data_IF_960490461493
#
_entry.id   IF_960490461493
#
_cell.length_a   1.000
_cell.length_b   1.000
_cell.length_c   1.000
_cell.angle_alpha   90.00
_cell.angle_beta   90.00
_cell.angle_gamma   90.00
#
_symmetry.space_group_name_H-M   'P 1'
#
loop_
_entity.id
_entity.type
_entity.pdbx_description
1 polymer ?
#
# COMPACT_ATOMS: atom_id res chain seq x y z
N UNK A 1 34.59 8.99 -13.88
CA UNK A 1 34.84 8.03 -12.75
C UNK A 1 34.47 7.03 -11.98
N UNK A 2 32.73 7.38 -11.72
CA UNK A 2 32.29 6.29 -11.25
C UNK A 2 32.27 4.93 -11.90
N UNK A 3 31.98 5.07 -13.02
CA UNK A 3 31.88 3.62 -14.09
C UNK A 3 33.37 3.11 -14.20
N UNK A 4 34.56 3.55 -13.54
CA UNK A 4 35.57 2.99 -13.28
C UNK A 4 35.44 1.70 -11.95
N UNK A 5 34.66 1.43 -11.04
CA UNK A 5 34.57 1.17 -10.12
C UNK A 5 34.01 -0.29 -10.80
N UNK A 6 34.48 -1.54 -9.77
CA UNK A 6 33.74 -2.70 -9.75
C UNK A 6 32.12 -2.68 -9.83
N UNK A 7 31.41 -3.57 -10.40
CA UNK A 7 29.88 -3.22 -10.65
C UNK A 7 29.25 -3.62 -9.21
N UNK A 8 30.02 -4.34 -8.41
CA UNK A 8 29.86 -4.69 -6.61
C UNK A 8 29.99 -3.49 -6.25
N UNK A 9 30.95 -2.86 -6.29
CA UNK A 9 30.91 -1.42 -5.19
C UNK A 9 29.73 -0.30 -5.93
N UNK A 10 29.19 -0.63 -7.04
CA UNK A 10 28.44 0.36 -7.43
C UNK A 10 27.18 0.13 -6.97
N UNK A 11 26.99 -1.04 -6.94
CA UNK A 11 25.48 -2.00 -6.12
C UNK A 11 25.04 -1.44 -4.29
N UNK A 12 26.34 -1.61 -3.98
CA UNK A 12 26.77 -1.54 -2.46
C UNK A 12 26.68 0.00 -2.55
N UNK A 13 27.59 0.84 -2.98
CA UNK A 13 26.92 2.46 -3.00
C UNK A 13 25.08 2.57 -3.53
N UNK A 14 24.81 2.26 -4.34
CA UNK A 14 23.65 2.54 -4.22
C UNK A 14 22.27 2.11 -3.87
N UNK A 15 22.74 0.80 -3.01
CA UNK A 15 21.96 -0.27 -2.16
C UNK A 15 22.42 0.75 -0.81
N UNK A 16 22.88 1.41 -0.42
CA UNK A 16 23.76 2.28 1.04
C UNK A 16 22.84 3.44 0.59
N UNK A 17 22.58 4.04 -0.38
CA UNK A 17 21.93 5.24 -0.86
C UNK A 17 20.45 5.27 -0.67
N UNK A 18 19.87 4.05 -0.72
CA UNK A 18 18.39 3.60 -0.65
C UNK A 18 18.23 3.40 0.73
N UNK A 19 19.24 2.99 1.65
CA UNK A 19 18.70 2.42 3.01
C UNK A 19 19.48 2.99 3.83
N UNK A 20 19.92 4.49 3.18
CA UNK A 20 19.56 5.88 4.03
C UNK A 20 18.22 6.30 4.12
N UNK A 21 16.87 5.84 2.93
CA UNK A 21 15.75 6.72 2.97
C UNK A 21 15.00 5.16 2.81
N UNK A 22 14.69 4.66 3.58
CA UNK A 22 14.19 3.27 4.41
C UNK A 22 12.33 3.26 3.71
N UNK A 23 11.70 4.71 3.60
CA UNK A 23 10.42 4.76 3.50
C UNK A 23 10.26 5.15 2.13
N UNK A 24 9.07 5.21 1.93
CA UNK A 24 8.66 5.74 0.11
C UNK A 24 9.44 4.84 -0.93
N UNK A 25 9.42 5.16 -2.12
CA UNK A 25 10.62 4.51 -3.55
C UNK A 25 11.40 4.83 -2.97
N UNK A 26 12.07 4.13 -4.37
CA UNK A 26 13.86 4.42 -3.99
C UNK A 26 14.58 5.13 -4.92
N UNK A 27 13.84 6.45 -4.67
CA UNK A 27 13.87 7.59 -5.65
C UNK A 27 15.57 8.59 -5.51
N UNK A 28 15.84 7.92 -4.70
CA UNK A 28 17.70 8.59 -4.44
C UNK A 28 18.54 7.83 -5.61
N UNK A 29 17.76 6.55 -5.89
CA UNK A 29 18.28 6.00 -7.51
C UNK A 29 18.18 6.62 -8.38
N UNK A 30 17.31 7.67 -8.48
CA UNK A 30 16.99 8.85 -10.33
C UNK A 30 18.13 8.74 -10.95
N UNK A 31 18.94 9.69 -9.78
CA UNK A 31 19.74 10.64 -10.73
C UNK A 31 21.14 9.41 -11.03
N UNK A 32 21.04 8.71 -10.40
CA UNK A 32 22.43 6.94 -10.82
C UNK A 32 21.47 6.84 -11.98
N UNK A 33 20.30 6.14 -12.33
CA UNK A 33 19.45 5.54 -13.51
C UNK A 33 19.34 6.56 -14.64
N UNK A 34 19.40 7.76 -14.26
CA UNK A 34 19.63 9.30 -15.59
C UNK A 34 20.83 9.43 -15.98
N UNK A 35 22.22 8.96 -15.32
CA UNK A 35 23.50 9.38 -15.94
C UNK A 35 23.63 8.58 -16.76
N UNK A 36 23.36 7.39 -17.20
CA UNK A 36 23.61 6.21 -17.56
C UNK A 36 23.49 5.09 -17.79
N UNK A 37 23.59 4.20 -19.11
CA UNK A 37 22.68 3.16 -19.67
C UNK A 37 23.19 2.01 -18.84
N UNK A 38 24.40 1.64 -18.52
CA UNK A 38 25.11 0.78 -17.85
C UNK A 38 24.54 1.34 -16.46
N UNK A 39 24.51 1.75 -15.78
CA UNK A 39 23.97 1.79 -14.75
C UNK A 39 22.56 1.55 -14.35
N UNK A 40 21.38 2.46 -15.37
CA UNK A 40 20.34 1.81 -15.60
C UNK A 40 20.37 0.62 -15.80
N UNK A 41 20.56 -0.30 -16.71
CA UNK A 41 20.40 -1.73 -16.67
C UNK A 41 21.45 -2.45 -15.33
N UNK A 42 22.00 -2.45 -14.45
CA UNK A 42 22.94 -3.00 -13.65
C UNK A 42 21.60 -2.39 -12.18
N UNK A 43 20.85 -1.34 -12.08
CA UNK A 43 20.44 -0.85 -10.98
C UNK A 43 18.57 -1.28 -11.48
N UNK A 44 18.45 -1.55 -12.39
CA UNK A 44 17.09 -1.85 -12.79
C UNK A 44 16.86 -3.26 -12.71
N UNK A 45 18.34 -4.47 -12.21
CA UNK A 45 18.22 -5.85 -12.57
C UNK A 45 17.44 -6.83 -11.08
N UNK A 46 16.52 -7.49 -11.35
CA UNK A 46 15.99 -8.44 -10.74
C UNK A 46 16.92 -8.57 -9.54
N UNK A 47 17.86 -9.21 -9.57
CA UNK A 47 18.80 -9.19 -8.11
C UNK A 47 18.66 -8.05 -7.51
N UNK A 48 19.23 -6.88 -7.78
CA UNK A 48 19.30 -5.68 -7.52
C UNK A 48 18.26 -5.34 -6.69
N UNK A 49 16.90 -5.29 -7.65
CA UNK A 49 16.10 -5.03 -6.69
C UNK A 49 14.90 -6.02 -5.67
N UNK A 50 15.30 -7.13 -5.67
CA UNK A 50 15.23 -7.49 -5.02
C UNK A 50 15.68 -7.80 -3.54
N UNK A 51 16.93 -7.38 -3.63
CA UNK A 51 17.84 -6.71 -2.76
C UNK A 51 17.03 -5.59 -1.52
N UNK A 52 16.47 -4.75 -2.66
CA UNK A 52 15.94 -3.61 -2.29
C UNK A 52 14.40 -4.26 -1.51
N UNK A 53 13.92 -4.96 -2.26
CA UNK A 53 12.66 -5.15 -1.79
C UNK A 53 12.73 -5.92 -0.37
N UNK A 54 14.02 -6.37 -0.22
CA UNK A 54 13.85 -7.10 1.04
C UNK A 54 14.26 -6.25 2.27
N UNK A 55 14.56 -4.63 2.13
CA UNK A 55 15.29 -4.00 2.73
C UNK A 55 13.86 -3.11 3.21
N UNK A 56 13.16 -2.73 2.37
CA UNK A 56 11.99 -2.03 2.28
C UNK A 56 11.01 -2.78 2.35
N UNK A 57 10.63 -3.10 2.30
CA UNK A 57 9.19 -4.68 2.26
C UNK A 57 9.24 -5.48 3.30
N UNK A 58 8.19 -6.04 4.08
CA UNK A 58 8.21 -7.69 4.52
C UNK A 58 8.31 -8.78 3.93
N UNK A 59 9.13 -8.92 3.28
CA UNK A 59 9.05 -10.32 2.16
C UNK A 59 9.05 -11.35 2.81
N UNK A 60 8.65 -11.81 3.94
CA UNK A 60 8.49 -13.37 5.01
C UNK A 60 7.43 -13.44 4.01
N UNK A 61 6.28 -12.67 4.34
CA UNK A 61 4.80 -13.17 3.39
C UNK A 61 4.80 -13.52 2.10
N UNK A 62 5.77 -13.22 1.38
CA UNK A 62 6.33 -13.51 -0.54
C UNK A 62 6.66 -14.71 0.00
N UNK A 63 7.13 -15.29 0.92
CA UNK A 63 8.32 -16.74 0.55
C UNK A 63 7.46 -17.47 1.70
N UNK A 64 6.24 -17.00 2.65
CA UNK A 64 4.97 -18.26 2.60
C UNK A 64 4.18 -18.38 2.28
N UNK A 65 3.65 -17.66 0.52
CA UNK A 65 2.95 -17.72 -0.02
C UNK A 65 3.71 -18.44 -1.28
N UNK A 66 4.71 -18.32 -1.88
CA UNK A 66 5.74 -18.46 -2.71
C UNK A 66 6.62 -19.93 -2.45
N UNK A 67 7.10 -20.07 -1.25
CA UNK A 67 8.08 -21.30 -0.40
C UNK A 67 9.45 -20.57 -0.97
N UNK A 68 9.76 -20.47 -2.11
CA UNK A 68 10.77 -20.07 -2.86
C UNK A 68 10.85 -18.74 -3.86
N UNK A 69 10.43 -17.56 -3.40
CA UNK A 69 10.51 -16.88 -4.20
C UNK A 69 11.62 -16.27 -5.07
N UNK A 70 11.54 -16.15 -6.55
CA UNK A 70 12.96 -15.64 -7.31
C UNK A 70 13.04 -14.72 -7.29
N UNK A 71 14.43 -13.31 -7.36
CA UNK A 71 14.75 -12.65 -7.24
C UNK A 71 13.82 -11.69 -8.24
N UNK A 72 13.15 -12.14 -9.60
CA UNK A 72 12.10 -11.63 -10.76
C UNK A 72 10.92 -11.51 -9.28
N UNK A 73 10.43 -12.53 -8.84
CA UNK A 73 9.24 -12.18 -8.19
C UNK A 73 9.55 -11.22 -7.02
N UNK A 74 10.52 -10.95 -6.02
CA UNK A 74 10.98 -9.62 -5.43
C UNK A 74 10.75 -8.40 -6.06
N UNK A 75 11.54 -8.89 -7.05
CA UNK A 75 11.79 -7.11 -7.94
C UNK A 75 10.02 -6.40 -8.10
N UNK A 76 9.31 -7.61 -9.13
CA UNK A 76 8.28 -7.51 -8.96
C UNK A 76 7.15 -6.41 -7.94
N UNK A 77 7.04 -7.79 -6.87
CA UNK A 77 6.48 -7.07 -5.96
C UNK A 77 7.12 -5.85 -4.82
N UNK A 78 8.09 -5.38 -5.03
CA UNK A 78 8.70 -3.96 -4.90
C UNK A 78 8.33 -3.13 -5.78
N UNK A 79 7.83 -3.30 -6.97
CA UNK A 79 7.24 -2.32 -8.19
C UNK A 79 5.98 -2.16 -7.99
N UNK A 80 4.78 -3.54 -7.69
CA UNK A 80 3.89 -3.19 -7.70
C UNK A 80 3.19 -2.71 -6.12
N UNK A 81 4.19 -2.59 -4.99
CA UNK A 81 4.00 -1.97 -3.58
C UNK A 81 4.00 -0.30 -4.06
N UNK A 82 5.15 0.03 -4.50
CA UNK A 82 5.87 1.32 -4.96
C UNK A 82 4.73 2.06 -5.90
N UNK A 83 4.01 1.22 -6.90
CA UNK A 83 2.87 1.80 -7.54
C UNK A 83 1.92 2.18 -6.45
N UNK A 84 1.80 0.87 -5.44
CA UNK A 84 0.33 1.21 -5.06
C UNK A 84 0.83 2.70 -3.80
N UNK A 85 1.74 2.69 -3.17
CA UNK A 85 2.14 3.79 -2.45
C UNK A 85 2.42 4.91 -3.23
N UNK A 86 2.59 5.32 -4.69
CA UNK A 86 2.26 6.49 -5.36
C UNK A 86 0.71 6.91 -5.57
N UNK A 87 -0.09 5.57 -5.59
CA UNK A 87 -1.50 6.04 -6.05
C UNK A 87 -2.23 6.54 -4.32
N UNK A 88 -1.95 5.88 -3.48
CA UNK A 88 -2.36 6.43 -2.24
C UNK A 88 -2.03 7.47 -1.83
N UNK A 89 -0.76 7.69 -2.58
CA UNK A 89 0.12 9.60 -1.73
C UNK A 89 -0.87 10.28 -3.15
N UNK A 90 -1.03 10.43 -4.28
CA UNK A 90 -1.97 10.97 -5.48
C UNK A 90 -3.16 11.28 -4.75
N UNK A 91 -3.87 10.30 -3.64
CA UNK A 91 -5.30 10.84 -3.26
C UNK A 91 -6.61 10.29 -4.13
N UNK A 92 -6.46 10.21 -5.16
CA UNK A 92 -7.44 10.38 -6.03
C UNK A 92 -8.61 8.94 -5.59
N UNK A 93 -9.54 9.62 -5.15
CA UNK A 93 -10.24 8.41 -4.74
C UNK A 93 -11.47 7.95 -6.01
N UNK A 94 -11.44 8.60 -7.00
CA UNK A 94 -12.34 8.62 -7.59
C UNK A 94 -11.46 8.20 -8.93
N UNK A 95 -10.53 7.92 -9.21
CA UNK A 95 -9.34 6.99 -10.22
C UNK A 95 -9.79 5.12 -10.22
N UNK A 96 -10.39 5.03 -11.58
CA UNK A 96 -10.64 3.94 -12.33
C UNK A 96 -10.14 2.42 -11.76
N UNK A 97 -8.42 2.74 -11.07
CA UNK A 97 -8.19 1.64 -10.55
C UNK A 97 -7.66 2.16 -9.08
N UNK A 98 -8.77 2.43 -8.55
CA UNK A 98 -9.20 2.61 -6.51
C UNK A 98 -9.14 0.97 -6.75
N UNK A 99 -10.31 0.36 -6.77
CA UNK A 99 -10.22 -0.66 -6.43
C UNK A 99 -9.01 -1.94 -6.21
N UNK A 100 -8.60 -1.70 -7.50
CA UNK A 100 -7.24 -2.32 -7.10
C UNK A 100 -5.98 -1.93 -6.16
N UNK A 101 -6.08 -0.52 -6.55
CA UNK A 101 -5.39 0.32 -5.05
C UNK A 101 -5.61 -0.59 -3.79
N UNK A 102 -7.25 -0.19 -3.25
CA UNK A 102 -7.61 -0.82 -1.95
C UNK A 102 -7.03 -2.08 -1.32
N UNK A 103 -7.10 -2.83 -2.78
CA UNK A 103 -7.08 -4.43 -2.76
C UNK A 103 -5.81 -4.96 -2.25
N UNK A 104 -5.00 -4.02 -3.05
CA UNK A 104 -3.17 -4.08 -3.36
C UNK A 104 -2.54 -3.30 -1.34
N UNK A 105 -3.00 -2.24 -1.37
CA UNK A 105 -3.20 -1.87 -0.22
C UNK A 105 -3.58 -2.87 1.05
N UNK A 106 -4.32 -3.50 1.08
CA UNK A 106 -5.11 -4.07 1.96
C UNK A 106 -4.21 -5.54 1.95
N UNK A 107 -4.02 -5.97 0.96
CA UNK A 107 -2.76 -7.32 0.92
C UNK A 107 -1.37 -7.09 1.62
N UNK A 108 -1.13 -6.00 1.34
CA UNK A 108 0.41 -5.46 1.91
C UNK A 108 -0.01 -5.07 3.44
N UNK A 109 -0.96 -4.80 4.04
CA UNK A 109 -1.22 -4.66 5.38
C UNK A 109 -1.50 -6.25 5.74
N UNK A 110 -1.78 -6.85 5.21
CA UNK A 110 -2.30 -8.49 6.13
C UNK A 110 -0.76 -8.75 5.74
N UNK A 111 0.43 -8.85 5.05
CA UNK A 111 1.47 -9.23 4.85
C UNK A 111 2.57 -8.58 5.71
N UNK A 112 1.72 -7.65 6.46
CA UNK A 112 2.37 -6.52 7.09
C UNK A 112 3.35 -7.35 8.80
N UNK A 113 4.74 -7.66 8.73
CA UNK A 113 5.36 -7.79 9.83
C UNK A 113 6.24 -6.89 10.74
N UNK A 114 5.87 -5.43 9.78
CA UNK A 114 5.79 -4.11 10.48
C UNK A 114 6.77 -2.91 9.48
N UNK A 115 7.24 -3.25 8.58
CA UNK A 115 7.56 -2.55 7.10
C UNK A 115 6.80 -2.16 6.26
N UNK A 116 6.08 -3.26 6.36
CA UNK A 116 4.76 -2.66 5.21
C UNK A 116 3.50 -1.84 5.39
N UNK A 117 3.34 -1.53 6.64
CA UNK A 117 2.22 -1.17 7.41
C UNK A 117 3.06 0.25 7.25
N UNK A 118 4.11 0.48 8.19
CA UNK A 118 5.32 2.11 7.74
C UNK A 118 5.12 2.38 6.17
N UNK A 119 5.51 1.78 5.51
CA UNK A 119 5.24 2.06 4.18
C UNK A 119 3.87 2.30 4.05
N UNK A 120 2.94 2.15 4.44
CA UNK A 120 1.33 2.34 4.10
C UNK A 120 0.93 3.65 4.36
N UNK A 121 1.77 3.96 5.70
CA UNK A 121 1.11 5.13 6.88
C UNK A 121 1.93 6.02 6.42
N UNK A 122 3.48 6.16 5.82
CA UNK A 122 4.71 7.24 4.98
C UNK A 122 3.88 7.58 3.78
N UNK A 123 2.66 6.47 2.86
CA UNK A 123 1.63 7.04 1.53
C UNK A 123 0.43 7.78 2.22
N UNK A 124 -0.07 7.82 3.40
CA UNK A 124 -1.19 8.06 4.08
C UNK A 124 -2.21 7.44 3.84
N UNK A 125 -2.07 5.84 3.85
CA UNK A 125 -2.99 4.93 3.60
C UNK A 125 -4.32 5.22 4.42
N UNK A 126 -4.22 5.79 5.80
CA UNK A 126 -5.22 5.99 6.67
C UNK A 126 -6.46 7.42 6.37
N UNK A 127 -5.29 8.51 5.62
CA UNK A 127 -6.35 9.47 5.16
C UNK A 127 -6.94 9.22 3.67
N UNK A 128 -6.38 8.29 2.79
CA UNK A 128 -6.92 7.79 1.72
C UNK A 128 -8.20 7.33 1.77
N UNK A 129 -7.82 5.98 2.87
CA UNK A 129 -9.46 5.67 3.08
C UNK A 129 -10.75 6.04 3.99
N UNK A 130 -9.99 7.21 4.67
CA UNK A 130 -11.15 7.77 5.06
C UNK A 130 -11.39 8.39 4.38
N UNK A 131 -10.98 9.08 3.26
CA UNK A 131 -11.65 9.54 2.17
C UNK A 131 -12.52 9.04 1.35
N UNK A 132 -11.83 7.90 0.65
CA UNK A 132 -12.82 6.91 0.38
C UNK A 132 -14.24 6.79 0.99
N UNK A 133 -14.07 6.79 2.35
CA UNK A 133 -15.26 5.99 3.27
C UNK A 133 -16.37 7.10 2.96
N UNK A 134 -16.24 8.34 3.45
CA UNK A 134 -16.64 9.70 3.23
C UNK A 134 -17.57 10.37 2.13
N UNK A 135 -16.52 9.73 1.15
CA UNK A 135 -16.73 10.20 -0.55
C UNK A 135 -17.57 9.00 -1.22
N UNK A 136 -17.35 8.01 -1.07
CA UNK A 136 -17.75 6.97 -1.94
C UNK A 136 -18.64 5.63 -1.39
N UNK A 137 -18.40 5.42 -0.25
CA UNK A 137 -18.87 4.19 1.20
C UNK A 137 -20.18 3.94 0.19
N UNK A 138 -21.24 5.16 -0.18
CA UNK A 138 -22.51 5.14 -0.50
C UNK A 138 -22.92 5.46 -1.95
N UNK A 139 -21.87 5.73 -2.64
CA UNK A 139 -22.03 6.11 -4.10
C UNK A 139 -23.05 5.00 -4.66
N UNK A 140 -23.77 4.82 -5.24
CA UNK A 140 -24.96 3.91 -5.82
C UNK A 140 -26.19 3.51 -5.16
N UNK A 141 -26.48 4.41 -3.94
CA UNK A 141 -27.55 4.03 -3.05
C UNK A 141 -28.42 4.30 -3.58
N UNK A 142 -28.83 5.42 -4.42
CA UNK A 142 -30.17 5.24 -5.54
C UNK A 142 -30.38 4.25 -5.95
N UNK A 143 -29.60 3.45 -6.47
CA UNK A 143 -30.16 1.85 -6.92
C UNK A 143 -30.22 1.19 -5.99
N UNK A 144 -29.79 1.26 -4.69
CA UNK A 144 -30.33 0.04 -3.89
C UNK A 144 -31.33 0.67 -2.57
N UNK A 145 -32.50 1.52 -3.01
CA UNK A 145 -33.60 2.06 -2.06
C UNK A 145 -33.09 2.42 -1.04
N UNK A 146 -31.93 3.74 -1.02
CA UNK A 146 -31.31 4.62 0.01
C UNK A 146 -30.15 3.81 0.72
N UNK A 147 -30.04 2.23 0.75
CA UNK A 147 -28.43 1.46 1.18
C UNK A 147 -27.61 1.59 0.65
N UNK A 148 -26.38 1.59 1.34
CA UNK A 148 -24.67 1.37 0.47
C UNK A 148 -24.62 0.03 -0.07
N UNK A 149 -24.09 0.60 -1.70
CA UNK A 149 -23.93 -1.32 -1.74
C UNK A 149 -23.02 -1.81 -1.56
N UNK A 150 -22.97 -3.11 -1.58
CA UNK A 150 -22.49 -4.34 -1.30
C UNK A 150 -21.38 -4.03 -2.04
N UNK A 151 -19.62 -3.90 -2.01
CA UNK A 151 -18.63 -3.78 -3.14
C UNK A 151 -17.45 -4.55 -2.27
N UNK A 152 -16.48 -5.20 -3.22
CA UNK A 152 -15.09 -5.72 -2.78
C UNK A 152 -14.81 -4.11 -2.34
N UNK A 153 -14.60 -3.29 -2.80
CA UNK A 153 -13.65 -2.15 -2.67
C UNK A 153 -14.07 -0.96 -1.49
N UNK A 154 -15.87 -1.85 -1.13
CA UNK A 154 -16.26 -0.87 0.31
C UNK A 154 -15.53 -2.22 1.21
N UNK A 155 -15.78 -3.10 1.10
CA UNK A 155 -15.44 -3.97 2.18
C UNK A 155 -13.55 -3.72 2.48
N UNK A 156 -12.77 -3.68 1.31
CA UNK A 156 -11.84 -3.39 1.53
C UNK A 156 -11.34 -2.19 1.74
N UNK A 157 -11.89 -1.20 1.75
CA UNK A 157 -11.68 0.35 2.74
C UNK A 157 -12.14 0.12 3.79
N UNK A 158 -13.25 -0.64 4.36
CA UNK A 158 -13.51 -0.76 5.81
C UNK A 158 -12.81 -1.24 6.70
N UNK A 159 -11.85 -2.41 5.68
CA UNK A 159 -10.99 -4.02 6.37
C UNK A 159 -9.43 -2.92 6.83
N UNK A 160 -9.10 -1.66 5.75
CA UNK A 160 -8.36 -0.76 5.86
C UNK A 160 -8.64 0.46 6.82
N UNK A 161 -9.75 0.89 6.70
CA UNK A 161 -9.88 1.93 7.91
C UNK A 161 -9.92 1.15 9.57
N UNK A 162 -10.33 0.06 9.64
CA UNK A 162 -10.18 -0.51 10.86
C UNK A 162 -8.47 -0.70 11.15
N UNK A 163 -7.83 -1.24 10.09
CA UNK A 163 -6.65 -1.83 10.50
C UNK A 163 -5.92 -0.64 10.36
N UNK A 164 -5.85 0.34 10.13
CA UNK A 164 -5.06 1.32 10.28
C UNK A 164 -5.43 2.65 11.47
N UNK A 165 -6.84 2.25 11.98
CA UNK A 165 -6.86 3.46 12.82
C UNK A 165 -6.24 2.88 14.38
N UNK A 166 -5.34 4.33 14.49
CA UNK A 166 -4.22 4.41 15.60
C UNK A 166 -5.26 4.95 17.11
N UNK A 167 -5.53 4.29 18.39
CA UNK A 167 -5.69 4.66 19.46
C UNK A 167 -5.69 6.39 19.30
N UNK A 168 -4.67 6.96 19.46
CA UNK A 168 -4.66 8.20 19.39
C UNK A 168 -4.89 9.29 18.34
N UNK A 169 -5.31 8.71 17.33
CA UNK A 169 -6.37 9.18 16.20
C UNK A 169 -7.60 9.42 16.63
N UNK A 170 -8.37 8.27 17.35
CA UNK A 170 -9.40 8.33 17.81
C UNK A 170 -9.74 9.51 18.49
N UNK A 171 -8.38 9.40 19.29
CA UNK A 171 -8.67 10.39 21.20
C UNK A 171 -8.51 11.83 20.55
N UNK A 172 -8.03 11.77 19.31
CA UNK A 172 -7.44 13.61 18.91
C UNK A 172 -8.71 13.80 17.40
N UNK A 173 -9.52 12.68 17.49
CA UNK A 173 -10.82 13.36 16.42
C UNK A 173 -12.00 13.44 17.43
N UNK A 174 -12.33 14.83 16.50
CA UNK A 174 -13.13 15.93 16.44
C UNK A 174 -14.64 15.09 16.29
N UNK A 175 -15.36 15.51 17.97
CA UNK A 175 -16.58 14.56 17.70
C UNK A 175 -17.72 14.98 16.96
N UNK A 176 -17.95 15.98 16.07
CA UNK A 176 -18.83 15.70 15.12
C UNK A 176 -18.33 14.79 13.74
N UNK A 177 -16.92 15.11 13.62
CA UNK A 177 -16.10 14.11 12.66
C UNK A 177 -16.64 12.67 12.67
N UNK A 178 -16.02 12.43 14.23
CA UNK A 178 -16.45 11.13 14.47
C UNK A 178 -18.08 10.59 14.65
N UNK A 179 -18.50 11.43 14.64
CA UNK A 179 -20.14 11.03 14.51
C UNK A 179 -20.82 10.71 13.22
N UNK A 180 -20.65 11.99 12.07
CA UNK A 180 -20.57 11.44 10.68
C UNK A 180 -19.68 10.01 10.25
N UNK A 181 -18.87 9.79 10.94
CA UNK A 181 -18.16 8.60 10.47
C UNK A 181 -18.48 7.31 10.86
N UNK A 182 -19.47 7.17 12.43
CA UNK A 182 -20.34 6.71 12.86
C UNK A 182 -21.23 6.11 12.28
N UNK A 183 -22.28 7.49 11.51
CA UNK A 183 -23.19 7.28 10.62
C UNK A 183 -23.38 6.60 9.67
N UNK A 184 -22.18 6.98 8.67
CA UNK A 184 -21.99 6.44 7.46
C UNK A 184 -21.39 4.70 7.70
N UNK A 185 -20.86 4.26 8.71
CA UNK A 185 -20.55 2.74 9.08
C UNK A 185 -21.74 2.20 9.78
N UNK A 186 -22.58 2.71 10.38
CA UNK A 186 -23.91 2.21 10.91
C UNK A 186 -24.28 1.38 9.72
N UNK A 187 -24.49 1.02 8.79
CA UNK A 187 -25.45 -0.02 8.46
C UNK A 187 -24.54 -1.36 8.05
N UNK A 188 -23.38 -1.29 8.21
CA UNK A 188 -22.32 -2.42 7.76
C UNK A 188 -22.65 -3.39 9.05
N UNK A 189 -22.41 -2.65 10.32
CA UNK A 189 -22.33 -2.88 11.68
C UNK A 189 -23.69 -3.59 12.32
N UNK A 190 -24.54 -2.88 11.90
CA UNK A 190 -26.05 -2.94 12.31
C UNK A 190 -26.65 -4.60 11.16
N UNK A 191 -26.37 -4.53 10.35
CA UNK A 191 -26.98 -5.55 8.88
C UNK A 191 -26.03 -6.35 8.65
N UNK A 192 -24.68 -7.28 9.51
CA UNK A 192 -23.86 -7.99 9.08
C UNK A 192 -24.24 -8.57 8.32
N UNK A 193 -25.99 -9.16 7.95
CA UNK A 193 -26.31 -10.06 7.35
C UNK A 193 -26.38 -10.34 5.45
N UNK A 194 -26.53 -8.62 5.09
CA UNK A 194 -26.83 -7.83 4.13
C UNK A 194 -25.21 -7.40 3.50
N UNK A 195 -24.67 -7.33 4.33
CA UNK A 195 -22.97 -7.25 4.07
C UNK A 195 -22.03 -7.76 5.10
N UNK A 196 -21.67 -9.04 4.28
CA UNK A 196 -21.16 -10.60 4.80
C UNK A 196 -19.40 -9.88 4.93
N UNK A 197 -19.47 -10.72 5.98
CA UNK A 197 -17.66 -9.67 6.61
C UNK A 197 -17.32 -10.86 5.83
N UNK A 198 -17.61 -11.62 4.58
CA UNK A 198 -16.85 -13.14 3.62
C UNK A 198 -15.33 -12.50 3.13
N UNK A 199 -15.32 -11.19 2.45
CA UNK A 199 -14.50 -10.57 1.97
C UNK A 199 -12.96 -9.77 3.45
N UNK A 200 -13.21 -10.54 4.92
CA UNK A 200 -12.70 -10.19 5.33
C UNK A 200 -11.26 -11.11 5.05
N UNK A 201 -10.23 -10.58 5.51
CA UNK A 201 -9.03 -11.62 6.18
C UNK A 201 -9.23 -13.13 6.85
N UNK A 202 -8.95 -13.88 6.22
CA UNK A 202 -9.23 -15.30 7.03
C UNK A 202 -8.14 -15.14 8.07
N UNK A 203 -8.58 -15.06 9.26
CA UNK A 203 -7.75 -14.89 10.36
C UNK A 203 -6.65 -16.20 10.71
#
# INVERSE_FOLDING_TARGET
>A
MLLRLPPELIDTIAFTLVAHTPLGPPAALLPLLLTHSSLHTQLTSAPFLARIARLKLDTAAVTRRLFSPSPADLAEHLVHACRVLQALRAGDVSDLDVEDTLASALLLMLDNDGRNYAQLRHAGVHVFVERYVRQRLWEGREGNFGWPLHSKANATALWLLWLTTERTSLLAEDPMMREQLVMLLLPFVVCPHLYPSSEAPPN
#
